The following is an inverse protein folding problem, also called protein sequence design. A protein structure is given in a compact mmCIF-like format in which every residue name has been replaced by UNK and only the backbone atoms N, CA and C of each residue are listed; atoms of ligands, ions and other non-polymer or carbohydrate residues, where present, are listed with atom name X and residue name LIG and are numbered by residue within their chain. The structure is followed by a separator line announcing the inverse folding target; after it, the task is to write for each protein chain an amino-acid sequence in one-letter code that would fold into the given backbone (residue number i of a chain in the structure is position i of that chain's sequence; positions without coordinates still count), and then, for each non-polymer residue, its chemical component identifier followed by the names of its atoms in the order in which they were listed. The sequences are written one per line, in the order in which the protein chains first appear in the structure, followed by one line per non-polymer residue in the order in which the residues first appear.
data_IF_046277441714
#
_entry.id   IF_046277441714
#
_cell.length_a   1.000
_cell.length_b   1.000
_cell.length_c   1.000
_cell.angle_alpha   90.00
_cell.angle_beta   90.00
_cell.angle_gamma   90.00
#
_symmetry.space_group_name_H-M   'P 1'
#
loop_
_entity.id
_entity.type
_entity.pdbx_description
1 polymer ?
#
# COMPACT_ATOMS: atom_id res chain seq x y z
N UNK A 1 -10.26 1.97 -5.19
CA UNK A 1 -9.61 3.48 -5.58
C UNK A 1 -9.24 3.42 -7.33
N UNK A 2 -9.12 4.08 -8.06
CA UNK A 2 -9.37 3.95 -9.01
C UNK A 2 -8.07 3.67 -9.85
N UNK A 3 -7.96 2.29 -10.83
CA UNK A 3 -6.68 2.00 -11.18
C UNK A 3 -5.46 2.49 -11.68
N UNK A 4 -5.98 3.76 -12.30
CA UNK A 4 -4.99 4.72 -12.31
C UNK A 4 -3.99 5.69 -11.58
N UNK A 5 -4.93 6.30 -11.07
CA UNK A 5 -4.45 6.10 -9.24
C UNK A 5 -3.09 4.82 -8.75
N UNK A 6 -3.73 3.73 -8.98
CA UNK A 6 -3.17 2.57 -8.28
C UNK A 6 -1.61 2.68 -9.39
N UNK A 7 -1.61 2.70 -10.10
CA UNK A 7 -0.52 2.47 -11.62
C UNK A 7 0.29 3.89 -11.26
N UNK A 8 -0.25 5.01 -11.24
CA UNK A 8 0.36 5.84 -10.73
C UNK A 8 1.72 6.07 -9.47
N UNK A 9 0.64 5.56 -8.60
CA UNK A 9 1.74 5.45 -7.45
C UNK A 9 2.61 4.32 -7.54
N UNK A 10 2.53 3.01 -8.54
CA UNK A 10 3.80 2.74 -8.65
C UNK A 10 4.73 2.15 -9.23
N UNK A 11 4.43 4.03 -10.75
CA UNK A 11 5.45 4.34 -10.88
C UNK A 11 6.41 5.42 -10.48
N UNK A 12 5.74 6.30 -9.87
CA UNK A 12 6.35 7.00 -9.12
C UNK A 12 7.11 7.05 -7.80
N UNK A 13 7.06 4.96 -7.82
CA UNK A 13 7.84 4.65 -6.65
C UNK A 13 9.37 3.83 -7.18
N UNK A 14 9.02 3.36 -8.45
CA UNK A 14 9.78 2.76 -9.50
C UNK A 14 9.35 1.40 -9.73
N UNK A 15 7.99 1.34 -9.27
CA UNK A 15 7.66 -0.41 -8.95
C UNK A 15 7.14 -0.86 -10.33
N UNK A 16 7.20 -0.01 -11.27
CA UNK A 16 6.28 0.05 -12.56
C UNK A 16 6.12 -1.64 -12.58
N UNK A 17 7.05 -2.33 -13.12
CA UNK A 17 7.23 -3.71 -13.02
C UNK A 17 6.38 -4.81 -12.03
N UNK A 18 6.32 -4.11 -10.68
CA UNK A 18 5.68 -4.97 -9.88
C UNK A 18 4.17 -4.98 -10.19
N UNK A 19 3.47 -3.72 -10.76
CA UNK A 19 2.33 -3.32 -11.07
C UNK A 19 2.04 -4.03 -11.88
N UNK A 20 2.66 -4.61 -13.14
CA UNK A 20 2.40 -5.36 -14.17
C UNK A 20 2.22 -6.35 -14.39
N UNK A 21 3.33 -7.13 -13.17
CA UNK A 21 2.74 -8.48 -12.59
C UNK A 21 1.64 -8.73 -11.37
N UNK A 22 1.19 -7.67 -10.72
CA UNK A 22 -0.33 -7.93 -9.84
C UNK A 22 -1.39 -7.18 -10.27
N UNK A 23 -1.46 -6.12 -11.40
CA UNK A 23 -2.67 -5.37 -11.51
C UNK A 23 -4.06 -5.98 -11.75
N UNK A 24 -3.81 -7.45 -12.40
CA UNK A 24 -5.11 -8.32 -12.35
C UNK A 24 -5.77 -8.75 -11.25
N UNK A 25 -4.77 -9.33 -10.42
CA UNK A 25 -5.03 -9.91 -8.75
C UNK A 25 -5.37 -8.64 -8.13
N UNK A 26 -4.63 -7.18 -8.06
CA UNK A 26 -5.04 -6.05 -7.52
C UNK A 26 -6.35 -5.80 -7.82
N UNK A 27 -7.32 -5.44 -8.69
CA UNK A 27 -8.19 -5.77 -9.42
C UNK A 27 -9.44 -6.19 -9.14
N UNK A 28 -9.11 -7.50 -9.05
CA UNK A 28 -10.08 -8.46 -8.62
C UNK A 28 -9.92 -8.76 -6.80
N UNK A 29 -8.78 -8.15 -6.19
CA UNK A 29 -9.22 -8.60 -4.90
C UNK A 29 -9.40 -7.26 -3.90
N UNK A 30 -9.72 -6.53 -5.13
CA UNK A 30 -9.92 -5.23 -4.53
C UNK A 30 -8.92 -4.64 -3.08
N UNK A 31 -7.45 -5.08 -3.31
CA UNK A 31 -7.05 -4.64 -2.40
C UNK A 31 -6.41 -3.33 -1.72
N UNK A 32 -6.78 -2.56 -2.85
CA UNK A 32 -6.31 -0.71 -2.49
C UNK A 32 -7.85 -0.45 -1.94
N UNK A 33 -8.75 -0.98 -2.33
CA UNK A 33 -10.33 -0.30 -2.51
C UNK A 33 -10.94 0.20 -1.39
N UNK A 34 -10.51 0.33 0.15
CA UNK A 34 -10.26 0.67 0.99
C UNK A 34 -9.53 1.95 1.53
N UNK A 35 -8.41 1.88 0.55
CA UNK A 35 -7.33 3.18 1.07
C UNK A 35 -7.86 4.55 -0.19
N UNK A 36 -7.98 5.50 1.12
CA UNK A 36 -8.56 6.61 0.34
C UNK A 36 -7.40 7.58 -0.46
N UNK A 37 -5.97 7.54 -0.05
CA UNK A 37 -4.84 8.06 -0.65
C UNK A 37 -4.00 7.33 -1.33
N UNK A 38 -3.48 7.76 -2.76
CA UNK A 38 -2.10 6.89 -3.47
C UNK A 38 -0.96 7.17 -2.52
N UNK A 39 -0.93 8.48 -1.81
CA UNK A 39 0.39 8.38 -1.19
C UNK A 39 0.53 7.43 -0.07
N UNK A 40 -0.19 6.22 0.12
CA UNK A 40 -0.07 5.35 1.36
C UNK A 40 0.55 4.19 0.25
N UNK A 41 0.22 4.22 -0.62
CA UNK A 41 0.34 2.86 -1.72
C UNK A 41 2.08 3.48 -1.66
N UNK A 42 1.92 4.54 -2.10
CA UNK A 42 3.27 4.96 -2.60
C UNK A 42 4.74 5.04 -0.75
N UNK A 43 4.29 5.36 -0.04
CA UNK A 43 4.83 5.18 1.30
C UNK A 43 5.13 3.58 1.70
N UNK A 44 4.17 2.72 0.90
CA UNK A 44 4.29 1.45 1.30
C UNK A 44 5.72 0.80 0.54
N UNK A 45 5.27 1.67 -0.30
CA UNK A 45 6.73 0.78 -1.20
C UNK A 45 7.74 1.36 -1.46
N UNK A 46 7.45 2.47 -0.57
CA UNK A 46 9.21 3.10 -0.43
C UNK A 46 10.00 2.35 1.04
N UNK A 47 8.80 1.57 1.70
CA UNK A 47 9.31 1.19 3.28
C UNK A 47 9.62 -0.11 2.67
N UNK A 48 9.53 -0.91 1.62
CA UNK A 48 9.74 -1.90 1.06
C UNK A 48 10.73 -2.10 0.21
N UNK A 49 11.89 -2.83 0.25
CA UNK A 49 12.54 -3.01 -0.72
C UNK A 49 11.82 -4.85 -1.18
N UNK A 50 11.17 -4.48 -2.23
CA UNK A 50 11.02 -5.73 -3.10
C UNK A 50 12.32 -5.76 -4.30
N UNK A 51 12.81 -6.89 -4.04
CA UNK A 51 13.87 -7.84 -5.33
C UNK A 51 13.40 -7.97 -6.16
N UNK A 52 13.52 -7.49 -7.50
CA UNK A 52 13.53 -7.64 -8.54
C UNK A 52 13.70 -9.37 -9.17
N UNK A 53 14.74 -9.72 -8.28
CA UNK A 53 15.74 -10.71 -9.02
C UNK A 53 15.19 -12.06 -7.44
N UNK A 54 13.79 -11.80 -6.74
CA UNK A 54 13.57 -12.61 -5.68
C UNK A 54 12.30 -12.57 -6.32
N UNK A 55 11.47 -13.95 -6.06
CA UNK A 55 9.83 -14.10 -6.76
C UNK A 55 9.37 -14.09 -5.50
N UNK A 56 8.85 -13.02 -5.97
CA UNK A 56 7.70 -12.44 -4.64
C UNK A 56 6.04 -12.82 -5.16
N UNK A 57 5.68 -13.65 -4.42
CA UNK A 57 4.25 -13.85 -4.54
C UNK A 57 3.03 -12.82 -4.16
N UNK A 58 1.80 -12.67 -5.19
CA UNK A 58 0.77 -11.58 -4.41
C UNK A 58 0.33 -11.87 -3.37
N UNK A 59 0.32 -13.13 -2.57
CA UNK A 59 -0.18 -13.00 -1.20
C UNK A 59 0.57 -12.36 0.43
N UNK A 60 1.92 -12.50 -0.32
CA UNK A 60 2.65 -11.74 0.48
C UNK A 60 2.97 -10.58 0.15
N UNK A 61 3.17 -10.12 -1.22
CA UNK A 61 2.57 -8.58 -1.34
C UNK A 61 1.41 -8.07 -0.63
N UNK A 62 0.34 -8.70 -0.63
CA UNK A 62 -0.80 -7.93 -0.52
C UNK A 62 -0.90 -8.24 1.44
N UNK A 63 -0.33 -9.23 1.78
CA UNK A 63 -0.33 -9.65 3.40
C UNK A 63 1.00 -8.36 4.27
N UNK A 64 1.99 -7.87 3.34
CA UNK A 64 2.72 -6.83 3.73
C UNK A 64 1.82 -5.38 3.86
N UNK A 65 1.45 -5.77 2.77
CA UNK A 65 0.10 -3.71 2.45
C UNK A 65 -0.57 -4.19 3.61
N UNK A 66 -1.66 -4.93 3.76
CA UNK A 66 -2.29 -5.13 4.88
C UNK A 66 -1.20 -4.85 6.32
N UNK A 67 -0.75 -5.04 6.44
CA UNK A 67 0.32 -5.29 7.89
C UNK A 67 0.68 -3.73 7.99
N UNK A 68 1.44 -3.41 6.77
CA UNK A 68 1.57 -1.30 6.48
C UNK A 68 0.30 -0.88 7.14
N UNK A 69 -0.84 -1.00 6.06
CA UNK A 69 -1.93 -0.41 6.28
C UNK A 69 -2.46 0.13 7.41
N UNK A 70 -2.65 -1.25 7.97
CA UNK A 70 -3.04 -1.52 9.73
C UNK A 70 -2.63 -0.65 10.74
N UNK A 71 -1.04 -0.84 10.70
CA UNK A 71 0.05 -0.32 11.71
C UNK A 71 -0.08 1.28 10.91
N UNK A 72 -0.11 1.50 9.88
CA UNK A 72 -0.24 3.11 9.81
C UNK A 72 -1.62 3.77 10.80
N UNK A 73 -2.63 3.06 10.45
CA UNK A 73 -4.10 3.58 10.93
C UNK A 73 -4.13 3.24 12.20
N UNK A 74 -3.40 2.34 12.80
CA UNK A 74 -3.62 2.28 14.14
C UNK A 74 -2.66 3.35 14.80
N UNK A 75 -1.55 4.02 14.20
CA UNK A 75 -0.76 4.82 14.68
C UNK A 75 -1.62 6.67 14.95
N UNK A 76 -2.57 6.45 13.49
CA UNK A 76 -3.06 7.25 13.28
C UNK A 76 -4.04 7.76 14.56
N UNK A 77 -4.63 6.30 14.71
CA UNK A 77 -6.15 6.86 15.52
C UNK A 77 -5.34 6.49 17.44
N UNK A 78 -3.49 6.02 17.61
CA UNK A 78 -3.47 6.53 18.83
C UNK A 78 -3.15 8.11 18.99
N UNK A 79 -2.62 8.40 17.94
CA UNK A 79 -1.95 10.44 18.04
C UNK A 79 -4.12 10.94 18.09
N UNK A 80 -4.56 10.39 17.38
CA UNK A 80 -5.81 11.39 17.73
C UNK A 80 -6.37 11.22 19.41
N UNK A 81 -6.58 9.92 20.01
CA UNK A 81 -6.48 9.85 21.09
C UNK A 81 -5.93 10.87 21.73
N UNK A 82 -4.42 10.58 22.00
CA UNK A 82 -3.63 11.41 22.36
C UNK A 82 -3.91 12.86 22.57
N UNK A 83 -3.64 13.20 21.33
CA UNK A 83 -4.62 14.47 21.20
C UNK A 83 -5.74 15.01 21.79
N UNK A 84 -6.72 14.73 21.81
CA UNK A 84 -8.20 14.39 22.18
C UNK A 84 -8.08 14.55 23.68
N UNK A 85 -7.09 14.01 24.68
CA UNK A 85 -6.77 13.92 25.83
C UNK A 85 -5.92 15.26 26.83
N UNK A 86 -5.42 15.38 25.61
CA UNK A 86 -4.25 16.62 25.97
C UNK A 86 -5.07 18.55 25.96
N UNK A 87 -6.38 18.37 25.54
CA UNK A 87 -7.13 19.18 26.33
C UNK A 87 -8.29 19.20 27.07
#
# INVERSE_FOLDING_TARGET
MDTHLIKQAFDNTGYYNLYEQFHYQIDITGLFDTVEQPLIIEHFLECYSFDPEQHLFFDEFAFHFRTFHYTSLKRELQSFYNAKYLY
#
